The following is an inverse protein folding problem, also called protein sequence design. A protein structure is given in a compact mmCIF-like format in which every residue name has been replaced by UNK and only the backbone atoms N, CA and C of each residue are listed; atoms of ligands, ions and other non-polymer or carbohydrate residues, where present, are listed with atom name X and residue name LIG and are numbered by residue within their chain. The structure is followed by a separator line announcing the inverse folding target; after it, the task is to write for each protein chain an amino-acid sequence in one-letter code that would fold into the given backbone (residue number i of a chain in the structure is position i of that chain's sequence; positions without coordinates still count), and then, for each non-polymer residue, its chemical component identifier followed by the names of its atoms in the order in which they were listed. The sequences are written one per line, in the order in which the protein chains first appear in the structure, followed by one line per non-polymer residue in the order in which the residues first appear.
data_IF_007472226300
#
_entry.id   IF_007472226300
#
_cell.length_a   1.000
_cell.length_b   1.000
_cell.length_c   1.000
_cell.angle_alpha   90.00
_cell.angle_beta   90.00
_cell.angle_gamma   90.00
#
_symmetry.space_group_name_H-M   'P 1'
#
loop_
_entity.id
_entity.type
_entity.pdbx_description
1 polymer ?
#
# COMPACT_ATOMS: atom_id res chain seq x y z
N UNK A 1 17.23 9.49 -9.73
CA UNK A 1 15.65 8.91 -9.63
C UNK A 1 16.04 7.97 -8.67
N UNK A 2 16.52 6.71 -9.13
CA UNK A 2 15.72 5.45 -7.98
C UNK A 2 16.46 5.18 -6.75
N UNK A 3 17.35 6.44 -6.34
CA UNK A 3 17.95 6.23 -5.08
C UNK A 3 17.13 7.16 -4.62
N UNK A 4 16.26 8.27 -4.75
CA UNK A 4 15.67 9.33 -4.29
C UNK A 4 14.04 8.77 -3.52
N UNK A 5 13.50 7.77 -4.65
CA UNK A 5 12.28 6.98 -4.94
C UNK A 5 12.39 6.01 -3.59
N UNK A 6 14.16 5.14 -3.18
CA UNK A 6 14.17 4.16 -2.10
C UNK A 6 14.33 4.95 -1.06
N UNK A 7 15.24 6.18 -0.73
CA UNK A 7 15.02 6.77 0.41
C UNK A 7 13.77 7.33 1.43
N UNK A 8 12.94 8.35 0.27
CA UNK A 8 11.82 8.89 0.35
C UNK A 8 10.68 7.94 0.54
N UNK A 9 10.58 6.73 -0.62
CA UNK A 9 9.24 6.31 -0.55
C UNK A 9 9.40 4.91 0.49
N UNK A 10 10.91 4.83 0.53
CA UNK A 10 11.37 3.50 1.32
C UNK A 10 11.01 3.53 2.97
N UNK A 11 11.26 5.13 3.70
CA UNK A 11 11.05 5.09 4.44
C UNK A 11 9.07 5.39 4.49
N UNK A 12 8.78 5.50 3.71
CA UNK A 12 6.95 5.83 4.23
C UNK A 12 6.54 4.28 3.86
N UNK A 13 7.16 3.38 3.36
CA UNK A 13 6.44 2.04 2.86
C UNK A 13 6.49 1.16 4.26
N UNK A 14 8.12 1.83 4.90
CA UNK A 14 8.41 1.24 6.60
C UNK A 14 7.24 0.98 7.31
N UNK A 15 7.05 2.55 7.27
CA UNK A 15 5.88 3.24 8.45
C UNK A 15 4.89 2.37 7.91
N UNK A 16 4.14 2.58 6.38
CA UNK A 16 2.67 1.93 6.27
C UNK A 16 2.81 0.26 6.59
N UNK A 17 4.43 -0.39 6.70
CA UNK A 17 4.04 -1.69 6.91
C UNK A 17 3.26 -1.81 8.68
N UNK A 18 4.71 -1.08 9.25
CA UNK A 18 4.17 -1.18 10.80
C UNK A 18 3.15 -0.83 11.00
N UNK A 19 2.27 0.02 10.77
CA UNK A 19 0.97 0.87 10.66
C UNK A 19 0.02 -0.50 10.06
N UNK A 20 -0.07 -1.16 9.19
CA UNK A 20 -0.55 -1.85 8.51
C UNK A 20 -0.73 -3.43 9.84
N UNK A 21 0.13 -3.41 10.13
CA UNK A 21 0.66 -5.34 11.35
C UNK A 21 -0.04 -4.72 12.00
N UNK A 22 0.13 -3.58 13.01
CA UNK A 22 -0.62 -2.83 14.15
C UNK A 22 -1.91 -3.22 14.09
N UNK A 23 -2.56 -2.86 12.68
CA UNK A 23 -4.02 -3.06 12.65
C UNK A 23 -4.49 -3.91 12.70
N UNK A 24 -3.51 -4.87 11.63
CA UNK A 24 -3.80 -6.39 11.67
C UNK A 24 -4.32 -7.25 13.32
N UNK A 25 -2.81 -6.80 13.94
CA UNK A 25 -2.79 -7.19 15.17
C UNK A 25 -4.05 -7.49 15.80
N UNK A 26 -4.50 -6.25 15.88
CA UNK A 26 -6.02 -5.64 16.65
C UNK A 26 -6.71 -5.83 16.26
N UNK A 27 -6.96 -6.48 15.16
CA UNK A 27 -8.28 -7.14 14.08
C UNK A 27 -8.25 -8.43 14.79
N UNK A 28 -7.33 -8.90 14.94
CA UNK A 28 -7.03 -10.22 15.42
C UNK A 28 -7.48 -10.57 16.72
N UNK A 29 -7.18 -9.54 17.98
CA UNK A 29 -7.46 -10.07 19.48
C UNK A 29 -9.08 -9.43 19.28
N UNK A 30 -9.28 -8.55 18.72
CA UNK A 30 -10.70 -8.03 18.14
C UNK A 30 -11.75 -9.38 18.35
N UNK A 31 -11.22 -9.99 17.06
CA UNK A 31 -12.05 -11.53 16.46
C UNK A 31 -11.80 -12.35 17.32
N UNK A 32 -10.31 -12.29 18.23
CA UNK A 32 -10.95 -13.43 19.53
C UNK A 32 -11.62 -12.94 20.89
N UNK A 33 -12.01 -11.57 20.82
CA UNK A 33 -13.40 -11.04 21.89
C UNK A 33 -14.21 -11.33 21.48
N UNK A 34 -14.78 -11.58 19.96
CA UNK A 34 -16.11 -11.72 19.54
C UNK A 34 -16.54 -12.92 19.76
N UNK A 35 -15.51 -14.06 19.99
CA UNK A 35 -15.76 -15.65 20.03
C UNK A 35 -15.56 -15.97 21.91
N UNK A 36 -15.34 -15.02 22.46
CA UNK A 36 -15.15 -15.57 23.76
C UNK A 36 -16.25 -15.45 24.60
N UNK A 37 -17.46 -14.45 24.27
CA UNK A 37 -18.48 -14.71 25.23
C UNK A 37 -18.31 -13.54 26.48
N UNK A 38 -17.17 -12.46 26.08
CA UNK A 38 -16.91 -11.69 27.46
C UNK A 38 -17.94 -10.51 27.28
N UNK A 39 -18.53 -10.37 26.32
CA UNK A 39 -19.77 -9.26 26.51
C UNK A 39 -21.27 -9.76 26.21
N UNK A 40 -22.40 -9.33 26.86
CA UNK A 40 -23.73 -9.54 26.51
C UNK A 40 -24.34 -9.39 25.28
N UNK A 41 -23.55 -9.73 24.40
CA UNK A 41 -24.38 -9.70 23.03
C UNK A 41 -25.05 -10.88 22.22
N UNK A 42 -25.96 -10.15 21.82
CA UNK A 42 -27.00 -11.22 21.12
C UNK A 42 -25.81 -12.00 19.94
N UNK A 43 -26.55 -12.89 19.47
CA UNK A 43 -26.27 -14.19 18.58
C UNK A 43 -25.82 -13.42 16.90
N UNK A 44 -26.69 -12.30 16.99
CA UNK A 44 -26.99 -11.52 15.56
C UNK A 44 -25.33 -10.86 15.74
N UNK A 45 -25.09 -9.96 16.60
CA UNK A 45 -24.15 -9.22 17.24
C UNK A 45 -22.75 -9.80 17.24
N UNK A 46 -22.78 -10.99 17.62
CA UNK A 46 -21.45 -11.81 17.75
C UNK A 46 -20.96 -12.09 16.01
N UNK A 47 -22.05 -12.22 15.23
CA UNK A 47 -22.09 -13.10 13.77
C UNK A 47 -21.38 -11.89 13.10
N UNK A 48 -21.54 -10.53 13.44
CA UNK A 48 -21.53 -8.85 12.89
C UNK A 48 -19.70 -9.02 13.33
N UNK A 49 -19.75 -9.17 14.44
CA UNK A 49 -18.40 -8.73 14.67
C UNK A 49 -17.61 -10.12 14.29
N UNK A 50 -17.51 -10.84 13.77
CA UNK A 50 -17.00 -11.75 13.49
C UNK A 50 -16.71 -11.71 12.40
N UNK A 51 -17.47 -11.45 11.08
CA UNK A 51 -18.16 -11.53 9.44
C UNK A 51 -16.74 -9.61 9.59
N UNK A 52 -17.22 -8.54 10.37
CA UNK A 52 -16.11 -7.39 10.23
C UNK A 52 -14.56 -7.82 10.51
N UNK A 53 -14.80 -8.02 11.24
CA UNK A 53 -13.33 -8.53 11.83
C UNK A 53 -12.26 -9.31 10.70
N UNK A 54 -12.97 -10.30 10.31
CA UNK A 54 -12.60 -11.09 8.88
C UNK A 54 -12.52 -10.30 7.95
N UNK A 55 -13.10 -9.65 7.76
CA UNK A 55 -12.96 -8.72 6.52
C UNK A 55 -11.91 -8.08 6.82
N UNK A 56 -11.57 -7.18 7.69
CA UNK A 56 -10.33 -6.38 8.05
C UNK A 56 -9.33 -7.20 8.06
N UNK A 57 -9.09 -8.37 8.56
CA UNK A 57 -7.79 -9.26 8.85
C UNK A 57 -7.56 -9.32 7.10
N UNK A 58 -8.59 -9.89 6.34
CA UNK A 58 -8.41 -10.11 4.84
C UNK A 58 -8.10 -9.00 4.36
N UNK A 59 -8.70 -7.83 4.55
CA UNK A 59 -8.18 -6.58 3.52
C UNK A 59 -6.61 -6.09 4.11
N UNK A 60 -6.91 -5.78 5.66
CA UNK A 60 -5.16 -5.89 6.08
C UNK A 60 -4.12 -6.50 5.69
N UNK A 61 -4.45 -7.50 5.14
CA UNK A 61 -3.32 -9.17 4.81
C UNK A 61 -2.74 -9.00 3.30
N UNK A 62 -3.66 -8.43 2.61
CA UNK A 62 -3.64 -8.28 1.04
C UNK A 62 -3.29 -7.01 1.02
N UNK A 63 -3.21 -5.87 1.47
CA UNK A 63 -2.64 -4.54 1.89
C UNK A 63 -0.99 -4.45 2.15
N UNK A 64 -1.22 -5.22 3.34
CA UNK A 64 0.46 -5.78 3.97
C UNK A 64 1.27 -6.39 2.62
N UNK A 65 0.96 -7.28 1.79
CA UNK A 65 1.87 -7.93 0.82
C UNK A 65 1.63 -7.07 -0.25
N UNK A 66 0.95 -5.79 -0.92
CA UNK A 66 1.09 -4.71 -1.69
C UNK A 66 2.25 -4.01 -1.09
N UNK A 67 2.24 -3.68 0.36
CA UNK A 67 3.60 -2.84 0.84
C UNK A 67 4.64 -3.57 0.63
N UNK A 68 4.71 -4.85 0.99
CA UNK A 68 6.26 -5.70 0.68
C UNK A 68 6.50 -5.85 -1.06
N UNK A 69 5.55 -5.45 -1.91
CA UNK A 69 5.43 -5.64 -3.16
C UNK A 69 6.41 -4.62 -3.73
N UNK A 70 6.25 -3.69 -3.17
CA UNK A 70 6.90 -2.28 -3.24
C UNK A 70 8.27 -2.62 -3.16
N UNK A 71 9.41 -2.87 -2.24
CA UNK A 71 10.34 -2.50 -1.50
C UNK A 71 11.07 -3.88 -2.72
N UNK A 72 10.38 -4.12 -2.98
CA UNK A 72 10.76 -6.01 -4.06
C UNK A 72 10.87 -5.16 -5.62
N UNK A 73 10.07 -4.67 -6.08
CA UNK A 73 9.96 -3.69 -7.06
C UNK A 73 11.08 -2.75 -7.71
N UNK A 74 11.26 -1.81 -6.58
CA UNK A 74 12.32 -0.88 -6.19
C UNK A 74 13.55 -1.65 -6.42
N UNK A 75 14.20 -2.71 -5.77
CA UNK A 75 15.42 -3.55 -5.34
C UNK A 75 15.90 -3.80 -7.00
N UNK A 76 14.75 -4.31 -7.90
CA UNK A 76 14.46 -5.08 -9.02
C UNK A 76 14.83 -3.63 -9.90
N UNK A 77 13.98 -2.62 -9.94
CA UNK A 77 14.13 -1.46 -10.83
C UNK A 77 15.80 -1.25 -10.74
N UNK A 78 16.06 -0.67 -9.30
CA UNK A 78 17.88 -0.14 -9.35
C UNK A 78 18.33 -1.50 -9.94
N UNK A 79 18.72 -2.29 -9.91
CA UNK A 79 19.15 -3.70 -10.06
C UNK A 79 19.29 -3.69 -11.92
N UNK A 80 18.20 -2.99 -12.50
CA UNK A 80 17.96 -3.20 -13.82
C UNK A 80 18.91 -1.91 -14.41
N UNK A 81 18.94 -0.96 -14.16
CA UNK A 81 19.32 0.13 -14.59
C UNK A 81 20.79 -0.39 -14.03
N UNK A 82 21.13 -0.48 -12.92
CA UNK A 82 22.88 -0.60 -12.76
C UNK A 82 23.37 -1.53 -13.89
N UNK A 83 22.91 -2.85 -14.20
CA UNK A 83 22.78 -3.97 -15.08
C UNK A 83 22.91 -3.52 -16.51
N UNK A 84 22.50 -2.10 -16.87
CA UNK A 84 22.29 -1.66 -17.97
C UNK A 84 21.57 -2.43 -18.75
N UNK A 85 20.31 -3.16 -18.23
CA UNK A 85 19.57 -3.92 -18.34
C UNK A 85 18.26 -3.18 -19.74
N UNK A 86 18.01 -3.82 -20.81
CA UNK A 86 17.04 -3.42 -21.90
C UNK A 86 15.96 -2.32 -21.09
N UNK A 87 15.76 -1.18 -21.41
CA UNK A 87 14.99 -0.30 -21.02
C UNK A 87 13.47 -0.61 -20.54
N UNK A 88 13.32 -1.75 -21.78
CA UNK A 88 11.52 -2.56 -21.27
C UNK A 88 11.82 -2.96 -19.66
N UNK A 89 12.52 -3.53 -19.55
CA UNK A 89 12.29 -4.51 -17.92
C UNK A 89 12.26 -3.07 -17.15
N UNK A 90 12.85 -1.88 -17.12
CA UNK A 90 12.58 -1.06 -16.00
C UNK A 90 10.97 -0.86 -16.03
N UNK A 91 10.67 -0.57 -17.60
CA UNK A 91 9.56 -0.23 -17.88
C UNK A 91 8.22 -0.89 -17.03
N UNK A 92 8.24 -2.62 -17.52
CA UNK A 92 7.51 -3.62 -16.72
C UNK A 92 7.47 -3.58 -15.69
N UNK A 93 8.42 -3.13 -14.77
CA UNK A 93 8.62 -3.19 -13.41
C UNK A 93 7.57 -1.73 -12.96
N UNK A 94 7.94 -0.64 -13.60
CA UNK A 94 6.96 0.50 -12.95
C UNK A 94 5.58 0.52 -13.57
N UNK A 95 5.67 -0.12 -14.81
CA UNK A 95 3.93 -0.55 -14.85
C UNK A 95 3.06 -1.32 -13.92
N UNK A 96 4.24 -2.78 -13.23
CA UNK A 96 3.57 -3.03 -12.38
C UNK A 96 3.55 -2.34 -10.75
N UNK A 97 4.02 -1.29 -10.70
CA UNK A 97 4.32 -0.83 -9.74
C UNK A 97 2.84 0.55 -10.02
N UNK A 98 2.50 0.87 -10.45
CA UNK A 98 1.20 1.63 -11.18
C UNK A 98 0.17 0.72 -10.92
N UNK A 99 -0.03 -0.69 -11.18
CA UNK A 99 -0.99 -1.19 -10.83
C UNK A 99 -1.21 -1.89 -9.33
N UNK A 100 -0.08 -2.20 -8.95
CA UNK A 100 -0.35 -2.62 -7.38
C UNK A 100 -0.09 -1.25 -6.41
N UNK A 101 0.06 0.35 -7.04
CA UNK A 101 -0.06 1.48 -6.67
C UNK A 101 -2.13 1.68 -6.59
N UNK A 102 -2.52 1.71 -7.33
CA UNK A 102 -3.98 1.85 -8.06
C UNK A 102 -4.61 0.89 -7.06
N UNK A 103 -4.23 -0.64 -7.23
CA UNK A 103 -4.99 -1.42 -5.96
C UNK A 103 -4.70 -0.68 -4.49
N UNK A 104 -3.91 -0.53 -4.01
CA UNK A 104 -3.24 0.12 -2.84
C UNK A 104 -3.85 1.20 -2.11
N UNK A 105 -4.35 2.44 -3.44
CA UNK A 105 -5.37 3.54 -3.01
C UNK A 105 -6.45 2.84 -3.01
N UNK A 106 -7.25 1.78 -3.61
CA UNK A 106 -8.26 1.81 -3.45
C UNK A 106 -8.75 0.65 -1.88
N UNK A 107 -7.78 0.11 -1.78
CA UNK A 107 -7.72 -1.17 -0.50
C UNK A 107 -7.77 0.16 0.94
N UNK A 108 -6.19 1.23 0.85
CA UNK A 108 -6.30 1.99 1.62
C UNK A 108 -7.67 2.92 2.00
N UNK A 109 -8.51 3.49 0.92
CA UNK A 109 -9.46 3.95 0.51
C UNK A 109 -10.81 3.42 1.46
N UNK A 110 -10.95 2.05 1.12
CA UNK A 110 -11.89 0.99 1.89
C UNK A 110 -11.40 1.26 3.60
N UNK A 111 -10.47 0.65 4.10
CA UNK A 111 -9.87 0.82 5.56
C UNK A 111 -10.03 2.17 5.95
N UNK A 112 -10.08 3.33 5.19
CA UNK A 112 -10.19 4.58 5.83
C UNK A 112 -11.50 4.38 6.07
N UNK A 113 -12.41 4.35 5.19
CA UNK A 113 -14.09 4.61 5.39
C UNK A 113 -14.27 3.37 6.09
N UNK A 114 -13.89 2.80 6.57
CA UNK A 114 -14.25 1.71 7.99
C UNK A 114 -13.94 2.50 9.18
N UNK A 115 -12.60 2.82 9.47
CA UNK A 115 -11.86 3.87 10.17
C UNK A 115 -12.93 4.64 10.54
N UNK A 116 -13.15 5.34 9.86
CA UNK A 116 -14.23 6.49 9.97
C UNK A 116 -15.39 6.51 10.41
N UNK A 117 -15.98 5.63 10.03
CA UNK A 117 -17.25 4.76 10.62
C UNK A 117 -17.20 4.28 12.24
N UNK A 118 -16.06 3.96 12.54
CA UNK A 118 -16.26 3.93 13.93
C UNK A 118 -15.55 4.73 14.74
N UNK A 119 -14.34 5.91 14.01
CA UNK A 119 -14.55 7.48 14.90
C UNK A 119 -16.02 7.79 14.99
N UNK A 120 -16.92 7.70 14.29
CA UNK A 120 -18.27 8.52 14.23
C UNK A 120 -18.95 8.18 15.40
N UNK A 121 -19.09 6.64 15.55
CA UNK A 121 -19.71 5.66 16.30
C UNK A 121 -18.88 5.49 18.24
N UNK A 122 -17.47 5.57 17.98
CA UNK A 122 -16.97 5.56 19.57
C UNK A 122 -16.26 6.81 19.18
N UNK A 123 -16.40 7.61 19.05
CA UNK A 123 -15.78 9.18 19.83
C UNK A 123 -14.48 9.23 21.05
N UNK A 124 -13.16 8.51 20.44
CA UNK A 124 -12.21 8.40 21.49
C UNK A 124 -10.57 8.94 20.49
N UNK A 125 -9.73 9.44 21.53
CA UNK A 125 -8.75 10.14 21.17
C UNK A 125 -7.72 9.22 20.33
N UNK A 126 -7.71 7.49 21.09
CA UNK A 126 -7.20 6.60 20.23
C UNK A 126 -7.54 5.93 18.71
N UNK A 127 -9.09 6.39 18.60
CA UNK A 127 -9.67 6.91 16.92
C UNK A 127 -8.70 7.75 16.22
N UNK A 128 -8.23 8.63 16.50
CA UNK A 128 -7.39 9.54 15.95
C UNK A 128 -6.61 9.15 15.50
N UNK A 129 -5.27 8.19 16.27
CA UNK A 129 -4.48 7.47 16.28
C UNK A 129 -4.47 6.33 14.97
N UNK A 130 -5.86 6.01 14.95
CA UNK A 130 -5.97 4.98 13.78
C UNK A 130 -5.81 5.67 12.42
N UNK A 131 -6.62 6.62 12.12
CA UNK A 131 -7.15 8.01 11.35
C UNK A 131 -6.12 7.94 10.33
N UNK A 132 -4.75 8.40 11.57
CA UNK A 132 -3.31 8.69 11.44
C UNK A 132 -2.42 7.84 10.53
N UNK A 133 -2.79 6.93 10.97
CA UNK A 133 -2.15 5.43 10.83
C UNK A 133 -2.59 5.16 9.46
N UNK A 134 -3.60 5.17 9.34
CA UNK A 134 -4.13 5.00 8.27
C UNK A 134 -4.06 6.33 7.03
N UNK A 135 -4.08 7.51 7.03
CA UNK A 135 -3.56 8.72 6.59
C UNK A 135 -2.29 8.73 5.76
N UNK A 136 -1.70 7.81 6.87
CA UNK A 136 -0.19 7.62 6.48
C UNK A 136 0.12 6.84 5.61
N UNK A 137 -0.43 5.12 5.62
CA UNK A 137 -0.32 4.04 5.34
C UNK A 137 -1.30 4.39 3.60
N UNK A 138 -2.19 5.38 3.13
CA UNK A 138 -2.73 6.14 2.10
C UNK A 138 -1.73 6.80 1.14
N UNK A 139 -0.72 7.18 2.18
CA UNK A 139 0.05 8.33 1.76
C UNK A 139 0.81 7.48 0.62
N UNK A 140 1.32 6.22 0.80
CA UNK A 140 2.55 5.24 0.12
C UNK A 140 1.86 4.92 -0.79
N UNK A 141 1.24 4.25 -1.30
CA UNK A 141 0.85 4.08 -2.59
C UNK A 141 0.61 4.80 -3.69
N UNK A 142 0.46 6.28 -3.30
CA UNK A 142 -0.06 7.48 -3.94
C UNK A 142 1.48 8.22 -4.36
N UNK A 143 2.41 8.18 -3.08
CA UNK A 143 3.60 8.40 -3.27
C UNK A 143 4.24 7.34 -4.29
N UNK A 144 4.13 6.18 -4.63
CA UNK A 144 4.67 5.43 -5.33
C UNK A 144 3.96 5.86 -6.73
N UNK A 145 2.72 5.91 -6.78
CA UNK A 145 2.28 6.19 -8.11
C UNK A 145 2.62 7.09 -8.57
N UNK A 146 3.02 8.11 -8.50
CA UNK A 146 3.49 9.60 -8.46
C UNK A 146 4.82 9.73 -9.07
N UNK A 147 5.46 8.23 -8.25
CA UNK A 147 7.07 8.14 -8.62
C UNK A 147 7.02 6.95 -9.90
N UNK A 148 6.13 6.30 -9.78
CA UNK A 148 6.29 5.16 -11.34
C UNK A 148 5.72 6.10 -12.37
N UNK A 149 4.61 6.52 -12.31
CA UNK A 149 4.46 7.60 -13.38
C UNK A 149 5.50 8.76 -14.05
N UNK A 150 6.29 9.67 -13.26
CA UNK A 150 7.58 10.11 -13.31
C UNK A 150 8.50 9.11 -14.31
N UNK A 151 8.75 8.12 -13.99
CA UNK A 151 9.85 6.89 -13.87
C UNK A 151 9.41 6.61 -15.91
N UNK A 152 7.89 6.32 -16.08
CA UNK A 152 7.81 5.58 -16.94
C UNK A 152 7.57 6.77 -18.22
N UNK A 153 7.09 8.04 -17.55
CA UNK A 153 7.25 9.25 -18.97
C UNK A 153 8.93 9.50 -18.80
N UNK A 154 9.94 9.67 -18.28
CA UNK A 154 11.10 9.64 -18.41
C UNK A 154 11.79 8.43 -19.36
N UNK A 155 11.48 7.37 -19.15
CA UNK A 155 11.98 6.22 -19.94
C UNK A 155 11.61 6.31 -20.90
N UNK A 156 10.41 6.83 -21.42
CA UNK A 156 9.76 6.92 -23.16
C UNK A 156 10.23 7.60 -23.45
N UNK A 157 10.86 9.06 -22.45
CA UNK A 157 11.13 10.20 -23.01
C UNK A 157 12.88 9.95 -23.49
N UNK A 158 13.68 8.96 -22.61
CA UNK A 158 14.85 8.43 -23.55
C UNK A 158 14.85 7.70 -24.49
N UNK A 159 13.90 6.68 -24.63
CA UNK A 159 13.62 5.57 -25.82
C UNK A 159 13.27 7.01 -27.40
N UNK A 160 12.28 7.38 -27.07
CA UNK A 160 12.32 8.92 -28.15
C UNK A 160 13.25 9.86 -28.25
N UNK A 161 14.25 9.80 -27.52
CA UNK A 161 15.41 10.19 -28.23
C UNK A 161 16.41 9.08 -29.17
N UNK A 162 16.51 8.33 -28.67
CA UNK A 162 17.20 7.02 -29.04
C UNK A 162 17.00 6.34 -30.41
N UNK A 163 15.90 7.05 -30.71
CA UNK A 163 15.19 6.71 -31.88
C UNK A 163 15.43 8.33 -33.11
N UNK A 164 15.76 9.45 -32.38
CA UNK A 164 16.40 10.67 -33.12
C UNK A 164 17.96 10.82 -33.24
N UNK A 165 18.11 10.01 -32.72
CA UNK A 165 19.80 10.17 -32.17
C UNK A 165 20.84 9.16 -32.93
N UNK A 166 20.15 8.20 -33.37
CA UNK A 166 20.68 7.23 -34.55
C UNK A 166 20.99 7.51 -35.88
N UNK A 167 22.02 8.49 -36.38
CA UNK A 167 22.44 8.71 -37.45
C UNK A 167 22.51 7.18 -38.80
N UNK A 168 21.29 6.58 -39.66
CA UNK A 168 21.40 5.47 -40.14
C UNK A 168 19.99 5.05 -40.09
N UNK A 169 18.81 6.06 -41.09
CA UNK A 169 18.59 5.30 -42.02
C UNK A 169 18.19 6.90 -42.95
#
# INVERSE_FOLDING_TARGET
MYLLRLCIVGALIAIGIVATTFNLIGAIIELSDCGTGSYSWSEYSQRVCREDNTSAITGASIFLVILIAYPICHIFGLLAVRKNQHHVRVLVINIIGIVLSSLGIVLAGLMLLGGIAMITAFGSSGLLAIFIIFLVAGAVPVAELIFSIIFVRHASWMNHKDYFTKPGV
#
